data_IF_208065178037
#
_entry.id   IF_208065178037
#
_cell.length_a   1.000
_cell.length_b   1.000
_cell.length_c   1.000
_cell.angle_alpha   90.00
_cell.angle_beta   90.00
_cell.angle_gamma   90.00
#
_symmetry.space_group_name_H-M   'P 1'
#
loop_
_entity.id
_entity.type
_entity.pdbx_description
1 polymer ?
#
# COMPACT_ATOMS: atom_id res chain seq x y z
N UNK A 1 34.43 11.48 21.15
CA UNK A 1 34.29 12.02 19.73
C UNK A 1 32.57 11.12 19.70
N UNK A 2 31.75 12.37 19.28
CA UNK A 2 30.48 11.91 19.38
C UNK A 2 30.68 11.45 17.74
N UNK A 3 30.05 10.39 17.69
CA UNK A 3 30.20 10.14 16.28
C UNK A 3 28.86 9.84 15.56
N UNK A 4 29.05 11.34 14.99
CA UNK A 4 27.66 12.20 14.48
C UNK A 4 26.71 11.14 13.57
N UNK A 5 26.15 10.13 13.70
CA UNK A 5 25.06 9.54 12.63
C UNK A 5 24.53 10.53 12.08
N UNK A 6 25.12 10.73 11.01
CA UNK A 6 24.55 11.14 9.73
C UNK A 6 23.34 10.33 9.20
N UNK A 7 22.26 10.67 9.94
CA UNK A 7 21.04 10.26 8.55
C UNK A 7 20.70 10.50 7.23
N UNK A 8 20.71 10.06 6.68
CA UNK A 8 20.12 9.77 5.50
C UNK A 8 18.89 9.45 4.69
N UNK A 9 18.12 10.18 4.12
CA UNK A 9 17.08 9.45 2.65
C UNK A 9 17.43 8.82 1.91
N UNK A 10 16.79 7.82 1.84
CA UNK A 10 16.92 6.57 1.37
C UNK A 10 16.69 7.30 -0.18
N UNK A 11 15.96 7.69 -0.42
CA UNK A 11 15.84 8.59 -1.83
C UNK A 11 17.11 9.74 -2.29
N UNK A 12 17.22 10.80 -0.91
CA UNK A 12 18.05 11.56 -1.19
C UNK A 12 19.78 11.08 -1.10
N UNK A 13 20.46 9.86 -0.66
CA UNK A 13 21.23 9.21 -0.14
C UNK A 13 22.17 9.85 0.44
N UNK A 14 23.48 9.39 0.27
CA UNK A 14 24.53 10.12 1.34
C UNK A 14 24.96 11.35 1.19
N UNK A 15 24.91 12.54 0.33
CA UNK A 15 24.76 13.51 -0.23
C UNK A 15 24.57 14.19 0.84
N UNK A 16 23.05 14.23 0.93
CA UNK A 16 22.58 15.34 2.18
C UNK A 16 22.60 14.51 3.37
N UNK A 17 22.76 15.28 4.24
CA UNK A 17 22.82 14.81 6.17
C UNK A 17 21.78 15.41 6.74
N UNK A 18 20.77 14.56 7.01
CA UNK A 18 19.54 15.27 8.10
C UNK A 18 19.99 15.06 9.68
N UNK A 19 19.08 15.51 10.36
CA UNK A 19 18.84 15.20 12.21
C UNK A 19 18.19 14.14 12.06
N UNK A 20 18.05 13.18 12.87
CA UNK A 20 17.00 12.01 13.27
C UNK A 20 15.74 12.25 13.04
N UNK A 21 15.32 13.99 14.04
CA UNK A 21 13.92 14.83 13.84
C UNK A 21 13.67 15.09 12.13
N UNK A 22 14.33 15.45 11.40
CA UNK A 22 13.84 15.63 10.05
C UNK A 22 13.09 14.61 9.49
N UNK A 23 13.62 13.53 9.36
CA UNK A 23 13.16 11.85 8.83
C UNK A 23 12.18 11.53 9.66
N UNK A 24 11.58 10.53 8.77
CA UNK A 24 10.50 10.17 9.23
C UNK A 24 10.54 8.28 8.11
N UNK A 25 10.36 7.48 9.28
CA UNK A 25 10.85 6.17 9.25
C UNK A 25 9.49 5.72 8.73
N UNK A 26 9.68 4.59 7.40
CA UNK A 26 8.62 3.99 6.82
C UNK A 26 9.59 2.33 6.26
N UNK A 27 8.73 1.56 6.48
CA UNK A 27 8.81 0.40 6.03
C UNK A 27 10.54 0.12 6.52
N UNK A 28 10.81 0.23 7.40
CA UNK A 28 12.82 0.36 8.09
C UNK A 28 13.65 1.33 7.36
N UNK A 29 12.77 1.67 6.23
CA UNK A 29 13.71 2.92 5.55
C UNK A 29 13.43 4.27 6.75
N UNK A 30 14.51 4.84 6.40
CA UNK A 30 14.47 6.51 6.78
C UNK A 30 14.05 7.59 5.50
N UNK A 31 12.95 8.56 5.45
CA UNK A 31 12.85 9.41 4.29
C UNK A 31 12.85 10.93 4.65
N UNK A 32 12.77 11.64 4.20
CA UNK A 32 12.65 13.15 4.19
C UNK A 32 11.34 13.45 3.79
N UNK A 33 10.59 14.44 4.27
CA UNK A 33 9.77 14.87 4.11
C UNK A 33 8.95 15.01 2.50
N UNK A 34 10.03 15.35 1.84
CA UNK A 34 9.74 15.38 0.38
C UNK A 34 9.36 14.19 -0.27
N UNK A 35 10.04 12.89 0.28
CA UNK A 35 10.90 11.50 -0.32
C UNK A 35 9.75 10.45 0.72
N UNK A 36 9.19 11.02 1.44
CA UNK A 36 8.09 10.16 2.47
C UNK A 36 7.09 9.51 1.35
N UNK A 37 7.10 8.53 0.97
CA UNK A 37 6.20 7.45 0.12
C UNK A 37 4.49 7.84 1.43
N UNK A 38 3.92 7.78 0.20
CA UNK A 38 2.35 8.23 0.95
C UNK A 38 2.05 6.94 1.62
N UNK A 39 1.22 6.86 2.46
CA UNK A 39 0.75 6.19 3.74
C UNK A 39 -0.01 5.04 2.88
N UNK A 40 0.47 3.86 3.05
CA UNK A 40 -0.17 2.56 1.94
C UNK A 40 -1.67 3.13 2.44
N UNK A 41 -2.57 3.22 1.80
CA UNK A 41 -4.08 3.63 1.60
C UNK A 41 -4.74 2.70 2.58
N UNK A 42 -5.53 2.31 3.59
CA UNK A 42 -6.27 1.82 4.68
C UNK A 42 -6.90 0.77 3.34
N UNK A 43 -7.35 0.36 3.78
CA UNK A 43 -8.28 -1.23 2.75
C UNK A 43 -9.74 -0.26 3.07
N UNK A 44 -9.83 0.11 1.86
CA UNK A 44 -11.37 0.96 1.04
C UNK A 44 -12.27 0.65 1.89
N UNK A 45 -13.39 0.98 2.19
CA UNK A 45 -14.68 0.49 2.35
C UNK A 45 -15.57 0.12 1.55
N UNK A 46 -16.71 -0.65 2.19
CA UNK A 46 -17.78 -0.80 0.82
C UNK A 46 -18.55 0.49 0.78
N UNK A 47 -18.57 0.84 -1.03
CA UNK A 47 -19.19 2.23 -1.26
C UNK A 47 -20.58 1.96 -0.52
N UNK A 48 -21.54 0.56 -0.34
CA UNK A 48 -22.57 0.44 -0.41
C UNK A 48 -23.52 0.21 1.19
N UNK A 49 -22.50 -0.20 2.01
CA UNK A 49 -22.59 -0.58 3.12
C UNK A 49 -21.95 -0.24 4.20
N UNK A 50 -20.24 0.74 3.73
CA UNK A 50 -19.46 1.39 4.74
C UNK A 50 -18.68 0.26 5.43
N UNK A 51 -18.94 -1.14 4.90
CA UNK A 51 -17.97 -1.80 5.75
C UNK A 51 -16.51 -2.14 5.74
N UNK A 52 -15.88 -2.08 6.53
CA UNK A 52 -14.25 -1.93 6.81
C UNK A 52 -13.48 -3.44 6.20
N UNK A 53 -14.57 -4.19 6.08
CA UNK A 53 -14.22 -5.53 4.93
C UNK A 53 -14.64 -5.36 3.79
N UNK A 54 -14.25 -5.06 2.54
CA UNK A 54 -14.79 -4.67 1.20
C UNK A 54 -14.40 -6.28 0.12
N UNK A 55 -14.97 -7.25 1.27
CA UNK A 55 -15.70 -9.14 0.70
C UNK A 55 -14.33 -8.91 0.13
N UNK A 56 -14.66 -10.41 -0.73
CA UNK A 56 -14.34 -11.33 -1.78
C UNK A 56 -13.67 -11.21 -2.92
N UNK A 57 -12.52 -11.27 -3.34
CA UNK A 57 -11.56 -10.70 -4.64
C UNK A 57 -12.16 -12.14 -5.31
N UNK A 58 -12.64 -12.00 -6.85
CA UNK A 58 -12.67 -13.14 -7.63
C UNK A 58 -11.77 -12.78 -9.00
N UNK A 59 -11.18 -13.82 -9.27
CA UNK A 59 -9.65 -13.41 -10.00
C UNK A 59 -9.94 -14.06 -11.21
N UNK A 60 -10.04 -13.09 -12.34
CA UNK A 60 -10.18 -13.50 -13.73
C UNK A 60 -8.98 -13.55 -14.44
N UNK A 61 -7.91 -14.16 -13.96
CA UNK A 61 -6.30 -13.82 -15.01
C UNK A 61 -5.42 -12.41 -15.18
N UNK A 62 -6.24 -11.54 -14.65
CA UNK A 62 -5.86 -10.47 -14.54
C UNK A 62 -6.71 -9.45 -13.35
N UNK A 63 -5.75 -8.50 -12.97
CA UNK A 63 -6.35 -7.13 -12.33
C UNK A 63 -7.42 -6.54 -13.00
N UNK A 64 -7.49 -6.31 -14.13
CA UNK A 64 -8.73 -5.58 -14.78
C UNK A 64 -10.01 -6.86 -15.24
N UNK A 65 -9.61 -7.92 -15.03
CA UNK A 65 -10.80 -8.76 -14.70
C UNK A 65 -11.64 -9.01 -13.48
N UNK A 66 -10.40 -9.05 -12.80
CA UNK A 66 -10.82 -9.13 -11.14
C UNK A 66 -11.87 -8.84 -10.81
N UNK A 67 -13.06 -9.35 -9.99
CA UNK A 67 -14.13 -8.75 -9.59
C UNK A 67 -14.16 -8.66 -8.06
N UNK A 68 -14.63 -7.70 -7.33
CA UNK A 68 -14.66 -7.91 -5.78
C UNK A 68 -16.41 -7.40 -5.66
N UNK A 69 -16.59 -8.41 -4.58
CA UNK A 69 -17.90 -8.53 -3.51
C UNK A 69 -17.65 -8.35 -2.91
N UNK A 70 -18.63 -8.05 -1.93
CA UNK A 70 -19.19 -7.26 -0.62
C UNK A 70 -19.57 -8.22 0.14
N UNK A 71 -19.40 -9.58 1.11
CA UNK A 71 -20.12 -10.24 1.36
C UNK A 71 -21.18 -9.86 2.22
N UNK A 72 -21.34 -8.45 3.19
CA UNK A 72 -22.50 -7.72 4.02
C UNK A 72 -23.82 -7.69 3.04
N UNK A 73 -23.44 -6.70 2.10
CA UNK A 73 -24.21 -6.20 1.46
C UNK A 73 -25.15 -7.15 -0.17
N UNK A 74 -23.56 -7.51 -0.52
CA UNK A 74 -23.54 -8.07 -1.72
C UNK A 74 -23.22 -7.32 -3.47
N UNK A 75 -22.77 -5.90 -2.75
CA UNK A 75 -22.17 -5.08 -3.76
C UNK A 75 -20.92 -5.81 -4.75
N UNK A 76 -21.47 -5.80 -6.30
CA UNK A 76 -20.49 -6.38 -6.96
C UNK A 76 -19.90 -5.27 -7.69
N UNK A 77 -18.72 -5.41 -7.97
CA UNK A 77 -17.63 -4.42 -8.76
C UNK A 77 -16.90 -4.96 -9.43
N UNK A 78 -16.19 -3.92 -10.55
CA UNK A 78 -14.58 -4.17 -10.61
C UNK A 78 -13.23 -4.16 -9.82
N UNK A 79 -12.53 -4.49 -9.25
CA UNK A 79 -11.53 -4.64 -8.15
C UNK A 79 -11.16 -3.53 -8.57
N UNK A 80 -10.59 -3.34 -10.00
CA UNK A 80 -10.13 -1.80 -10.48
C UNK A 80 -10.47 -0.72 -9.72
N UNK A 81 -11.11 -0.93 -10.21
CA UNK A 81 -12.25 0.57 -9.42
C UNK A 81 -11.82 1.09 -8.15
N UNK A 82 -11.50 0.29 -7.57
CA UNK A 82 -12.09 0.61 -5.93
C UNK A 82 -9.85 0.05 -5.48
N UNK A 83 -9.47 -0.47 -6.18
CA UNK A 83 -7.90 -0.71 -5.69
C UNK A 83 -6.75 -0.78 -6.71
N UNK A 84 -5.79 -0.16 -6.20
CA UNK A 84 -4.67 -0.66 -7.72
C UNK A 84 -4.18 -1.97 -8.01
N UNK A 85 -4.14 -1.91 -9.35
CA UNK A 85 -3.67 -2.99 -9.86
C UNK A 85 -2.92 -4.14 -9.04
N UNK A 86 -1.89 -3.17 -8.35
CA UNK A 86 -0.60 -4.26 -7.04
C UNK A 86 -1.71 -5.14 -6.43
N UNK A 87 -2.34 -3.73 -5.38
CA UNK A 87 -3.34 -4.65 -4.60
C UNK A 87 -4.07 -5.58 -4.94
N UNK A 88 -4.89 -5.53 -6.15
CA UNK A 88 -5.83 -6.40 -6.34
C UNK A 88 -4.76 -7.92 -7.05
N UNK A 89 -3.77 -7.79 -7.53
CA UNK A 89 -2.59 -8.94 -8.10
C UNK A 89 -2.41 -9.40 -6.78
N UNK A 90 -1.45 -8.54 -5.14
CA UNK A 90 -1.24 -8.96 -4.09
C UNK A 90 -2.01 -10.19 -3.69
N UNK A 91 -3.29 -9.77 -3.76
CA UNK A 91 -4.23 -10.19 -2.83
C UNK A 91 -4.98 -11.47 -3.69
N UNK A 92 -5.63 -11.21 -4.62
CA UNK A 92 -6.85 -11.99 -5.61
C UNK A 92 -5.57 -13.20 -6.36
N UNK A 93 -4.39 -12.49 -6.88
CA UNK A 93 -3.33 -13.38 -7.22
C UNK A 93 -3.85 -15.04 -6.66
N UNK A 94 -3.91 -16.29 -6.95
CA UNK A 94 -3.56 -17.27 -6.58
C UNK A 94 -1.95 -17.44 -6.37
N UNK A 95 -1.44 -17.60 -4.74
CA UNK A 95 -0.57 -18.17 -4.29
C UNK A 95 -0.13 -19.53 -5.24
N UNK A 96 0.93 -19.10 -6.25
CA UNK A 96 1.76 -20.16 -6.69
C UNK A 96 2.49 -21.05 -5.67
N UNK A 97 2.14 -21.79 -5.21
CA UNK A 97 2.59 -22.60 -4.68
C UNK A 97 3.59 -23.34 -4.89
N UNK A 98 4.85 -22.94 -5.38
CA UNK A 98 5.81 -24.00 -5.66
C UNK A 98 5.89 -24.84 -4.61
#
# INVERSE_FOLDING_TARGET
MPRNPSFHCRTCGNHVFYKRTELRARKFDLYCLEHLPDKSEPWPHCPQCDDDDFGTFDWQGSPKATTIKCEQCGFKDKAINHFDAVTIRITASPIEAS
#
